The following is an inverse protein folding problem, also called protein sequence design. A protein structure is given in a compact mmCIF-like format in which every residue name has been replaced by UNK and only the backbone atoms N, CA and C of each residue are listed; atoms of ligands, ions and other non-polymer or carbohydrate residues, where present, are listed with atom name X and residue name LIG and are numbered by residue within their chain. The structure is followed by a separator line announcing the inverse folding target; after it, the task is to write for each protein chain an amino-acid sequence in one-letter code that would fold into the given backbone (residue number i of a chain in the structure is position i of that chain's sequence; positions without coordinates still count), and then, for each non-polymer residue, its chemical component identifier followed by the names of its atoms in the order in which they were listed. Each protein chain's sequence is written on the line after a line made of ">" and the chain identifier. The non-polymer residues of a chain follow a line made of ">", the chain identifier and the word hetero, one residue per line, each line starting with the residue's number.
data_IF_003713653792
#
_entry.id   IF_003713653792
#
_cell.length_a   1.000
_cell.length_b   1.000
_cell.length_c   1.000
_cell.angle_alpha   90.00
_cell.angle_beta   90.00
_cell.angle_gamma   90.00
#
_symmetry.space_group_name_H-M   'P 1'
#
loop_
_entity.id
_entity.type
_entity.pdbx_description
1 polymer ?
#
# COMPACT_ATOMS: atom_id res chain seq x y z
N UNK A 1 4.94 3.22 20.00
CA UNK A 1 5.40 4.58 19.13
C UNK A 1 6.64 4.97 18.82
N UNK A 2 7.93 3.60 18.44
CA UNK A 2 8.94 4.02 17.77
C UNK A 2 8.08 4.01 16.28
N UNK A 3 7.31 3.38 16.01
CA UNK A 3 7.27 3.07 14.06
C UNK A 3 6.51 4.19 13.62
N UNK A 4 5.78 5.26 14.68
CA UNK A 4 4.87 6.42 14.07
C UNK A 4 5.89 7.69 14.42
N UNK A 5 7.08 7.65 15.12
CA UNK A 5 8.19 8.24 14.77
C UNK A 5 8.92 8.35 13.84
N UNK A 6 9.25 6.81 13.85
CA UNK A 6 10.10 6.87 12.31
C UNK A 6 9.26 6.88 11.32
N UNK A 7 7.77 7.00 11.18
CA UNK A 7 7.45 7.18 9.91
C UNK A 7 7.30 8.57 9.65
N UNK A 8 6.63 9.85 10.16
CA UNK A 8 7.34 11.03 10.67
C UNK A 8 8.54 11.14 10.44
N UNK A 9 9.47 10.52 10.83
CA UNK A 9 10.97 11.15 10.52
C UNK A 9 11.27 10.72 8.79
N UNK A 10 10.62 9.68 8.82
CA UNK A 10 10.62 8.93 7.16
C UNK A 10 10.27 10.29 6.17
N UNK A 11 9.25 10.94 6.18
CA UNK A 11 8.42 11.60 6.07
C UNK A 11 9.18 12.89 5.93
N UNK A 12 9.31 13.54 7.20
CA UNK A 12 10.14 14.73 7.28
C UNK A 12 11.87 14.40 6.53
N UNK A 13 12.33 13.67 6.74
CA UNK A 13 13.43 13.10 5.50
C UNK A 13 13.51 12.91 3.98
N UNK A 14 12.11 12.51 3.56
CA UNK A 14 11.61 12.85 2.40
C UNK A 14 11.33 14.20 1.78
N UNK A 15 11.07 14.68 2.54
CA UNK A 15 11.09 16.10 2.33
C UNK A 15 11.93 17.21 2.37
N UNK A 16 13.53 16.93 2.86
CA UNK A 16 14.35 17.17 2.60
C UNK A 16 15.21 18.01 1.49
N UNK A 17 14.58 16.84 0.35
CA UNK A 17 15.26 16.64 -0.80
C UNK A 17 13.84 17.34 -1.78
N UNK A 18 14.60 18.49 -2.68
CA UNK A 18 13.80 18.71 -4.07
C UNK A 18 12.68 17.50 -4.76
N UNK A 19 13.75 16.54 -4.90
CA UNK A 19 12.76 15.32 -5.80
C UNK A 19 11.60 14.88 -4.89
N UNK A 20 11.81 15.03 -3.42
CA UNK A 20 11.07 14.21 -2.50
C UNK A 20 9.56 14.74 -2.34
N UNK A 21 9.66 16.23 -2.27
CA UNK A 21 8.81 17.52 -2.58
C UNK A 21 7.90 17.40 -3.92
N UNK A 22 8.85 17.32 -4.76
CA UNK A 22 8.17 17.63 -5.80
C UNK A 22 6.95 16.02 -6.06
N UNK A 23 8.07 14.99 -5.64
CA UNK A 23 7.10 13.17 -5.74
C UNK A 23 6.38 13.80 -4.40
N UNK A 24 6.02 13.96 -3.53
CA UNK A 24 4.84 14.44 -2.59
C UNK A 24 3.72 14.98 -3.09
N UNK A 25 3.58 16.25 -3.54
CA UNK A 25 2.90 17.28 -4.36
C UNK A 25 2.30 16.20 -5.31
N UNK A 26 3.04 15.72 -6.08
CA UNK A 26 2.38 14.45 -6.93
C UNK A 26 1.46 13.33 -6.79
N UNK A 27 1.62 12.89 -5.99
CA UNK A 27 0.85 11.71 -5.13
C UNK A 27 -0.04 12.38 -4.08
N UNK A 28 -0.13 13.04 -3.50
CA UNK A 28 -1.15 14.22 -2.68
C UNK A 28 -2.49 13.93 -3.29
N UNK A 29 -2.56 14.32 -4.50
CA UNK A 29 -4.16 14.22 -4.81
C UNK A 29 -4.75 12.66 -4.85
N UNK A 30 -3.88 11.49 -4.71
CA UNK A 30 -4.08 10.02 -5.31
C UNK A 30 -4.02 9.76 -4.01
N UNK A 31 -3.75 9.91 -2.57
CA UNK A 31 -3.81 9.76 -1.32
C UNK A 31 -5.50 9.07 -1.11
N UNK A 32 -6.00 9.34 -1.14
CA UNK A 32 -7.48 9.75 -1.18
C UNK A 32 -7.87 8.38 -1.69
N UNK A 33 -7.50 8.62 -3.13
CA UNK A 33 -8.17 7.26 -4.01
C UNK A 33 -7.28 5.95 -3.59
N UNK A 34 -6.22 6.13 -2.49
CA UNK A 34 -5.67 5.00 -2.34
C UNK A 34 -6.53 3.78 -1.59
N UNK A 35 -7.13 4.39 -0.72
CA UNK A 35 -7.72 3.77 0.51
C UNK A 35 -8.55 2.85 -0.08
N UNK A 36 -9.39 2.43 -1.43
CA UNK A 36 -10.53 1.62 -1.16
C UNK A 36 -9.03 0.64 -2.55
N UNK A 37 -8.13 0.56 -2.71
CA UNK A 37 -6.88 -0.18 -3.06
C UNK A 37 -6.37 -0.98 -1.77
N UNK A 38 -6.37 -0.01 -0.74
CA UNK A 38 -6.07 -0.78 0.58
C UNK A 38 -7.20 -2.33 1.00
N UNK A 39 -8.30 -1.52 1.37
CA UNK A 39 -9.25 -2.45 1.48
C UNK A 39 -9.74 -3.44 0.42
N UNK A 40 -9.58 -3.39 -1.10
CA UNK A 40 -9.48 -4.53 -1.50
C UNK A 40 -8.33 -5.57 -1.90
N UNK A 41 -7.27 -5.27 -1.47
CA UNK A 41 -5.94 -5.79 -1.18
C UNK A 41 -5.91 -6.62 0.25
N UNK A 42 -6.63 -6.12 1.31
CA UNK A 42 -6.63 -6.85 2.53
C UNK A 42 -8.12 -7.94 2.33
N UNK A 43 -8.95 -7.57 1.50
CA UNK A 43 -9.85 -8.88 0.88
C UNK A 43 -9.25 -9.58 -0.03
N UNK A 44 -8.62 -9.80 -0.48
CA UNK A 44 -7.62 -10.77 -1.29
C UNK A 44 -6.63 -11.14 -0.70
N UNK A 45 -5.74 -10.89 0.18
CA UNK A 45 -5.18 -11.35 1.07
C UNK A 45 -5.55 -12.14 2.31
N UNK A 46 -6.57 -11.72 2.43
CA UNK A 46 -7.55 -12.24 3.51
C UNK A 46 -8.08 -13.47 2.92
N UNK A 47 -8.13 -13.78 1.23
CA UNK A 47 -8.78 -14.57 0.95
C UNK A 47 -10.43 -14.60 0.98
N UNK A 48 -11.10 -13.31 1.09
CA UNK A 48 -12.29 -12.95 1.42
C UNK A 48 -12.43 -12.47 -0.43
N UNK A 49 -12.04 -12.15 -1.27
CA UNK A 49 -11.84 -11.87 -2.66
C UNK A 49 -11.03 -12.72 -3.65
N UNK A 50 -10.77 -12.71 -4.83
CA UNK A 50 -10.40 -13.32 -5.91
C UNK A 50 -9.49 -12.20 -5.93
N UNK A 51 -8.38 -12.15 -6.29
CA UNK A 51 -7.83 -11.10 -7.11
C UNK A 51 -7.88 -11.36 -8.52
N UNK A 52 -8.04 -9.93 -9.37
CA UNK A 52 -8.17 -10.10 -10.47
C UNK A 52 -7.28 -10.80 -11.39
N UNK A 53 -7.71 -12.09 -12.66
CA UNK A 53 -6.30 -12.92 -13.36
C UNK A 53 -5.24 -12.10 -13.91
N UNK A 54 -4.91 -10.95 -14.10
CA UNK A 54 -3.85 -10.28 -14.54
C UNK A 54 -3.25 -9.66 -13.13
N UNK A 55 -3.65 -9.44 -11.66
CA UNK A 55 -2.75 -9.81 -10.66
C UNK A 55 -2.55 -10.71 -9.73
N UNK A 56 -3.25 -11.26 -10.14
CA UNK A 56 -3.20 -13.55 -9.69
C UNK A 56 -1.94 -13.85 -10.57
N UNK A 57 -1.46 -13.35 -11.28
CA UNK A 57 -0.51 -14.16 -12.84
C UNK A 57 0.80 -13.19 -12.16
N UNK A 58 0.87 -12.11 -12.17
CA UNK A 58 1.96 -11.51 -11.51
C UNK A 58 2.16 -11.34 -10.24
N UNK A 59 1.63 -11.84 -9.27
CA UNK A 59 1.89 -12.27 -7.73
C UNK A 59 2.69 -13.63 -8.28
N UNK A 60 1.83 -14.37 -8.98
CA UNK A 60 2.29 -16.17 -8.60
C UNK A 60 4.06 -15.59 -9.32
N UNK A 61 4.21 -14.67 -10.43
CA UNK A 61 5.63 -14.43 -11.43
C UNK A 61 6.74 -13.92 -9.96
N UNK A 62 6.06 -12.59 -9.43
CA UNK A 62 6.99 -11.89 -8.28
C UNK A 62 7.08 -12.96 -6.43
N UNK A 63 6.09 -13.46 -6.50
CA UNK A 63 5.82 -14.52 -5.10
C UNK A 63 5.31 -15.81 -5.23
N UNK A 64 6.35 -16.59 -6.23
CA UNK A 64 5.86 -17.55 -6.23
C UNK A 64 5.47 -18.32 -5.39
N UNK A 65 6.23 -18.08 -3.80
CA UNK A 65 5.69 -18.89 -2.67
C UNK A 65 4.46 -18.53 -1.84
N UNK A 66 4.38 -17.13 -2.31
CA UNK A 66 2.23 -17.00 -1.72
C UNK A 66 1.57 -16.67 -3.12
N UNK A 67 1.68 -17.58 -3.68
CA UNK A 67 0.69 -17.75 -5.03
C UNK A 67 -0.50 -18.79 -4.43
N UNK A 68 -1.85 -18.82 -4.72
CA UNK A 68 -2.99 -18.62 -3.91
C UNK A 68 -3.71 -20.17 -3.38
N UNK A 69 -3.14 -20.53 -3.05
CA UNK A 69 -3.12 -21.98 -1.49
C UNK A 69 -1.67 -21.95 -0.62
N UNK A 70 -0.73 -20.95 -0.91
CA UNK A 70 -0.54 -20.68 0.54
C UNK A 70 -0.65 -19.95 0.82
N UNK A 71 -1.58 -20.14 2.12
CA UNK A 71 -2.18 -18.72 3.23
C UNK A 71 -1.11 -18.18 3.85
N UNK A 72 -0.67 -16.92 3.81
CA UNK A 72 0.24 -15.93 4.84
C UNK A 72 0.18 -16.79 5.52
N UNK A 73 1.34 -17.22 6.01
CA UNK A 73 1.52 -17.88 7.30
C UNK A 73 1.54 -17.01 8.90
N UNK A 74 1.99 -15.52 8.39
CA UNK A 74 2.56 -14.95 9.61
C UNK A 74 1.64 -13.78 9.11
N UNK A 75 0.86 -12.62 10.38
CA UNK A 75 0.55 -11.43 9.93
C UNK A 75 1.41 -10.33 9.08
N UNK A 76 2.65 -10.33 9.14
CA UNK A 76 3.47 -9.85 8.29
C UNK A 76 3.88 -9.71 6.97
N UNK A 77 3.58 -11.26 6.48
CA UNK A 77 3.61 -11.91 5.05
C UNK A 77 2.20 -11.46 4.60
N UNK A 78 0.97 -11.46 5.64
CA UNK A 78 -0.41 -10.72 5.41
C UNK A 78 -0.29 -9.26 4.57
N UNK A 79 0.68 -8.65 5.54
CA UNK A 79 0.30 -7.07 5.14
C UNK A 79 1.40 -7.06 3.74
N UNK A 80 2.61 -7.56 3.98
CA UNK A 80 3.70 -7.39 2.47
C UNK A 80 2.59 -7.75 1.16
N UNK A 81 2.09 -9.09 1.38
CA UNK A 81 1.01 -9.40 0.32
C UNK A 81 0.24 -8.37 -0.16
N UNK A 82 -0.35 -8.29 1.01
CA UNK A 82 -1.56 -6.67 0.37
C UNK A 82 -0.97 -5.56 0.07
N UNK A 83 0.17 -5.06 0.76
CA UNK A 83 0.98 -4.26 -0.25
C UNK A 83 1.12 -4.29 -1.32
N UNK A 84 1.69 -5.75 -1.82
CA UNK A 84 2.32 -6.10 -3.41
C UNK A 84 0.64 -5.70 -4.09
N UNK A 85 -0.28 -6.49 -3.98
CA UNK A 85 -1.77 -6.47 -4.28
C UNK A 85 -2.31 -4.75 -4.56
N UNK A 86 -2.04 -3.92 -3.54
CA UNK A 86 -2.31 -2.56 -3.71
C UNK A 86 -1.91 -1.98 -4.60
N UNK A 87 -0.13 -2.06 -4.61
CA UNK A 87 0.56 -1.69 -5.65
C UNK A 87 0.37 -1.88 -7.02
N UNK A 88 -0.24 -2.93 -7.51
CA UNK A 88 -0.33 -3.56 -8.43
C UNK A 88 -1.34 -3.23 -9.38
N UNK A 89 -2.87 -3.09 -8.31
CA UNK A 89 -3.71 -2.38 -8.72
C UNK A 89 -4.18 -1.28 -8.99
N UNK A 90 -3.03 -0.41 -7.53
CA UNK A 90 -3.32 0.99 -8.38
C UNK A 90 -2.22 1.49 -9.44
N UNK A 91 -1.38 0.80 -9.55
CA UNK A 91 -0.49 0.73 -10.65
C UNK A 91 -1.04 0.22 -12.46
N UNK A 92 -1.99 -0.57 -12.23
CA UNK A 92 -3.06 -0.37 -13.64
C UNK A 92 -4.00 0.79 -13.80
N UNK A 93 -4.36 1.68 -12.74
CA UNK A 93 -5.30 2.42 -12.79
C UNK A 93 -4.44 3.77 -13.20
N UNK A 94 -3.35 4.04 -12.49
CA UNK A 94 -2.21 5.30 -12.45
C UNK A 94 -0.70 4.79 -12.69
N UNK A 95 -0.78 4.34 -13.89
CA UNK A 95 0.06 4.53 -14.65
C UNK A 95 1.43 5.53 -14.91
N UNK A 96 1.03 6.51 -14.86
CA UNK A 96 1.70 7.76 -14.55
C UNK A 96 2.86 7.75 -13.32
N UNK A 97 2.45 6.98 -12.56
CA UNK A 97 3.22 7.34 -11.13
C UNK A 97 4.10 6.03 -10.85
N UNK A 98 5.23 6.06 -9.89
CA UNK A 98 5.95 4.97 -10.60
C UNK A 98 5.74 4.12 -9.25
N UNK A 99 6.54 2.61 -9.14
CA UNK A 99 5.91 1.97 -7.75
C UNK A 99 6.33 2.54 -6.76
N UNK A 100 7.48 3.42 -6.28
CA UNK A 100 7.98 4.17 -5.03
C UNK A 100 6.84 5.35 -4.60
N UNK A 101 6.22 5.96 -5.90
CA UNK A 101 5.06 7.04 -5.64
C UNK A 101 3.66 6.62 -5.01
N UNK A 102 3.61 5.21 -6.01
CA UNK A 102 2.21 4.45 -5.30
C UNK A 102 2.57 4.01 -3.97
N UNK A 103 3.71 3.27 -3.67
CA UNK A 103 3.51 2.46 -2.22
C UNK A 103 3.88 3.89 -1.49
N UNK A 104 4.68 5.58 -1.55
CA UNK A 104 3.99 6.38 -0.80
C UNK A 104 2.94 6.90 -0.51
N UNK A 105 2.43 6.74 -1.38
CA UNK A 105 0.68 6.77 -1.42
C UNK A 105 -0.11 6.10 -0.53
N UNK A 106 -0.04 4.79 -0.86
CA UNK A 106 -0.58 3.81 -0.27
C UNK A 106 0.09 3.60 1.37
N UNK A 107 1.09 3.85 2.19
CA UNK A 107 1.72 4.38 3.06
C UNK A 107 0.64 5.38 3.64
N UNK A 108 1.14 6.59 3.04
CA UNK A 108 -0.21 8.02 3.66
C UNK A 108 -1.30 7.35 3.96
N UNK A 109 -1.59 6.71 2.86
CA UNK A 109 -3.30 6.75 2.94
C UNK A 109 -3.58 5.33 3.89
N UNK A 110 -2.84 4.79 4.35
CA UNK A 110 -3.10 3.99 5.33
C UNK A 110 -2.76 4.39 6.73
N UNK A 111 -1.82 5.52 6.99
CA UNK A 111 -1.33 6.36 8.06
C UNK A 111 -2.65 7.22 8.46
N UNK A 112 -3.59 7.85 7.18
CA UNK A 112 -4.56 8.52 7.50
C UNK A 112 -5.65 7.90 7.79
N UNK A 113 -6.17 6.74 7.30
CA UNK A 113 -7.08 5.73 7.37
C UNK A 113 -6.78 5.20 9.08
N UNK A 114 -5.95 4.66 9.36
CA UNK A 114 -5.64 4.28 10.58
C UNK A 114 -5.70 5.64 11.47
N UNK A 115 -4.92 6.68 11.69
CA UNK A 115 -5.82 8.07 12.66
C UNK A 115 -6.99 8.13 12.53
N UNK A 116 -7.48 8.49 11.59
CA UNK A 116 -9.19 8.41 11.43
C UNK A 116 -10.09 7.34 12.06
N UNK A 117 -9.51 6.09 12.25
CA UNK A 117 -10.21 5.21 13.50
C UNK A 117 -10.07 5.23 14.66
N UNK A 118 -8.93 5.40 14.58
CA UNK A 118 -7.96 5.67 16.54
C UNK A 118 -8.57 6.50 17.19
N UNK A 119 -9.00 7.96 16.38
CA UNK A 119 -9.36 9.15 16.53
C UNK A 119 -10.93 9.15 16.69
N UNK A 120 -11.56 7.93 16.11
CA UNK A 120 -13.14 8.17 16.48
C UNK A 120 -13.52 7.26 17.67
N UNK A 121 -12.27 6.29 18.16
CA UNK A 121 -12.48 5.34 18.95
C UNK A 121 -12.04 5.81 20.48
N UNK A 122 -11.99 7.26 20.28
CA UNK A 122 -12.29 7.99 21.95
C UNK A 122 -13.58 8.77 21.83
#
# INVERSE_FOLDING_TARGET
>A
MRWFINLFRSIARFFRTKAGFASFQKILPYIKAALPYIDAAAAIASGRQSAPDVISRLLNEKFPNLAPFKVPRTEDETKLLALAIATELMRLDYRNLTTNEIRKTLELAYADWKAIQEGRAQ
#
